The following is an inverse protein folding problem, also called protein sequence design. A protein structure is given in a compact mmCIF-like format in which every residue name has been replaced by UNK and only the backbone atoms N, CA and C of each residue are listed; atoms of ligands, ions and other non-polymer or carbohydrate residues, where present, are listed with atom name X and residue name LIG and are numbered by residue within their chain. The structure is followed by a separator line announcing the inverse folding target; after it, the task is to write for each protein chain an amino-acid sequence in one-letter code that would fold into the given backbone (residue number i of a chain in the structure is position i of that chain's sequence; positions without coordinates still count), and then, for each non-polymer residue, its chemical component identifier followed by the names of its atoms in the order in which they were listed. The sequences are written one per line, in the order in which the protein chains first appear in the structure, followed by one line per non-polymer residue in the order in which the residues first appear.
data_IF_400062669127
#
_entry.id   IF_400062669127
#
_cell.length_a   1.000
_cell.length_b   1.000
_cell.length_c   1.000
_cell.angle_alpha   90.00
_cell.angle_beta   90.00
_cell.angle_gamma   90.00
#
_symmetry.space_group_name_H-M   'P 1'
#
loop_
_entity.id
_entity.type
_entity.pdbx_description
1 polymer ?
#
# COMPACT_ATOMS: atom_id res chain seq x y z
N UNK A 1 18.02 -16.50 -7.46
CA UNK A 1 17.94 -15.56 -6.84
C UNK A 1 17.50 -16.00 -5.20
N UNK A 2 18.29 -15.78 -4.60
CA UNK A 2 18.04 -16.58 -2.71
C UNK A 2 18.08 -15.51 -1.95
N UNK A 3 16.72 -14.90 -1.14
CA UNK A 3 16.52 -13.92 -0.14
C UNK A 3 16.59 -14.88 1.14
N UNK A 4 18.04 -13.99 1.91
CA UNK A 4 18.27 -15.13 3.08
C UNK A 4 17.53 -14.09 4.66
N UNK A 5 17.60 -13.12 4.39
CA UNK A 5 17.55 -12.14 5.75
C UNK A 5 16.49 -10.70 5.32
N UNK A 6 15.84 -10.64 6.87
CA UNK A 6 15.18 -9.18 6.97
C UNK A 6 16.00 -8.48 7.62
N UNK A 7 16.37 -7.24 7.10
CA UNK A 7 17.30 -6.39 7.93
C UNK A 7 16.27 -5.28 8.67
N UNK A 8 15.79 -5.24 10.06
CA UNK A 8 14.44 -5.16 10.52
C UNK A 8 14.55 -3.23 10.35
N UNK A 9 16.01 -2.52 10.69
CA UNK A 9 16.06 -1.31 10.54
C UNK A 9 15.51 -0.65 9.26
N UNK A 10 15.82 -1.49 8.03
CA UNK A 10 15.51 -0.99 6.85
C UNK A 10 13.77 -1.21 6.58
N UNK A 11 13.66 -2.29 7.41
CA UNK A 11 12.36 -2.97 6.94
C UNK A 11 11.28 -1.62 7.32
N UNK A 12 11.67 -0.92 8.99
CA UNK A 12 10.88 -0.52 10.22
C UNK A 12 10.27 1.07 8.78
N UNK A 13 11.76 1.69 7.79
CA UNK A 13 11.79 2.55 7.31
C UNK A 13 10.04 2.40 5.81
N UNK A 14 10.71 1.33 5.63
CA UNK A 14 10.21 0.59 4.24
C UNK A 14 8.40 0.49 5.14
N UNK A 15 8.10 0.38 6.15
CA UNK A 15 6.84 0.35 6.46
C UNK A 15 5.93 1.87 6.93
N UNK A 16 7.21 2.66 7.58
CA UNK A 16 6.59 3.60 7.80
C UNK A 16 6.30 4.73 6.49
N UNK A 17 7.39 4.06 5.51
CA UNK A 17 6.45 5.09 4.05
C UNK A 17 5.50 4.47 3.77
N UNK A 18 5.17 2.96 3.33
CA UNK A 18 4.09 1.89 3.28
C UNK A 18 2.84 2.77 4.31
N UNK A 19 2.83 3.06 4.95
CA UNK A 19 1.79 3.60 5.97
C UNK A 19 1.72 5.22 5.70
N UNK A 20 2.94 5.94 5.56
CA UNK A 20 2.73 7.10 5.30
C UNK A 20 1.46 7.38 4.02
N UNK A 21 1.85 6.27 2.86
CA UNK A 21 0.78 6.41 1.60
C UNK A 21 -0.15 6.05 1.78
N UNK A 22 -0.21 5.02 2.74
CA UNK A 22 -2.05 5.13 3.65
C UNK A 22 -2.55 6.30 4.22
N UNK A 23 -2.13 7.05 4.97
CA UNK A 23 -2.31 8.42 5.60
C UNK A 23 -2.46 9.23 4.34
N UNK A 24 -1.83 9.47 3.08
CA UNK A 24 -1.87 10.24 2.07
C UNK A 24 -3.38 10.36 1.53
N UNK A 25 -3.46 8.90 1.13
CA UNK A 25 -4.24 8.15 0.01
C UNK A 25 -5.93 8.21 0.28
N UNK A 26 -6.12 7.85 2.08
CA UNK A 26 -6.95 7.24 2.63
C UNK A 26 -8.24 8.47 2.06
N UNK A 27 -8.40 9.81 2.06
CA UNK A 27 -9.20 11.16 1.72
C UNK A 27 -9.30 10.71 0.27
N UNK A 28 -8.73 10.59 -0.99
CA UNK A 28 -8.81 10.32 -2.43
C UNK A 28 -9.81 9.00 -2.38
N UNK A 29 -9.46 8.23 -2.09
CA UNK A 29 -10.52 7.27 -2.18
C UNK A 29 -12.03 7.16 -2.28
N UNK A 30 -12.68 8.16 -1.58
CA UNK A 30 -13.86 8.88 -1.85
C UNK A 30 -14.17 9.21 -2.81
N UNK A 31 -13.33 9.80 -3.37
CA UNK A 31 -13.65 10.79 -4.55
C UNK A 31 -13.54 10.16 -5.98
N UNK A 32 -12.78 8.75 -6.24
CA UNK A 32 -11.92 8.35 -6.85
C UNK A 32 -13.13 7.20 -7.25
N UNK A 33 -13.56 6.54 -6.36
CA UNK A 33 -14.82 5.68 -5.87
C UNK A 33 -15.91 6.04 -6.03
N UNK A 34 -16.74 7.25 -6.22
CA UNK A 34 -17.81 8.28 -6.10
C UNK A 34 -18.84 7.65 -7.35
N UNK A 35 -18.46 6.91 -8.56
CA UNK A 35 -19.46 6.48 -9.51
C UNK A 35 -19.52 4.82 -9.09
N UNK A 36 -19.21 4.33 -8.42
CA UNK A 36 -19.31 2.52 -7.98
C UNK A 36 -20.77 3.06 -7.03
N UNK A 37 -21.60 1.64 -7.26
CA UNK A 37 -22.63 1.39 -6.92
C UNK A 37 -22.32 0.47 -5.82
N UNK A 38 -22.98 0.85 -4.54
CA UNK A 38 -23.26 -0.05 -2.68
C UNK A 38 -22.95 -1.33 -3.33
N UNK A 39 -23.35 -2.10 -4.17
CA UNK A 39 -23.66 -3.29 -4.97
C UNK A 39 -22.37 -4.12 -5.19
N UNK A 40 -21.32 -3.41 -5.79
CA UNK A 40 -20.12 -3.54 -6.65
C UNK A 40 -19.08 -3.63 -5.23
N UNK A 41 -19.15 -2.93 -3.94
CA UNK A 41 -18.61 -3.20 -2.79
C UNK A 41 -18.94 -4.40 -2.19
N UNK A 42 -20.12 -5.13 -2.09
CA UNK A 42 -20.85 -6.36 -1.67
C UNK A 42 -19.95 -7.18 -1.96
N UNK A 43 -19.73 -7.24 -3.70
CA UNK A 43 -19.08 -8.37 -4.57
C UNK A 43 -17.89 -8.92 -4.82
N UNK A 44 -17.24 -7.36 -4.09
CA UNK A 44 -15.44 -7.43 -4.04
C UNK A 44 -15.15 -7.60 -2.92
N UNK A 45 -15.99 -7.77 -1.78
CA UNK A 45 -16.17 -7.97 -0.39
C UNK A 45 -16.28 -9.30 -0.24
N UNK A 46 -17.20 -10.27 -0.98
CA UNK A 46 -17.77 -11.67 -1.31
C UNK A 46 -15.78 -12.10 -1.87
N UNK A 47 -15.63 -11.72 -3.06
CA UNK A 47 -14.20 -11.95 -3.77
C UNK A 47 -13.02 -11.73 -3.26
N UNK A 48 -12.99 -11.08 -2.14
CA UNK A 48 -11.98 -10.68 -0.88
C UNK A 48 -11.70 -11.53 -0.28
N UNK A 49 -12.88 -12.21 0.59
CA UNK A 49 -13.02 -13.29 1.67
C UNK A 49 -12.89 -14.35 1.11
N UNK A 50 -13.23 -14.71 -0.12
CA UNK A 50 -12.78 -16.18 -0.77
C UNK A 50 -10.93 -16.18 -0.95
N UNK A 51 -10.43 -14.82 -1.90
CA UNK A 51 -9.26 -14.63 -2.07
C UNK A 51 -8.53 -15.35 -0.90
N UNK A 52 -8.79 -13.98 0.67
CA UNK A 52 -8.02 -14.34 1.75
C UNK A 52 -8.15 -15.84 2.52
N UNK A 53 -9.44 -16.99 2.44
CA UNK A 53 -9.55 -17.81 2.34
C UNK A 53 -8.64 -18.50 1.74
N UNK A 54 -8.41 -18.58 0.66
CA UNK A 54 -7.61 -19.39 -0.47
C UNK A 54 -6.09 -19.07 0.17
N UNK A 55 -5.85 -18.14 0.17
CA UNK A 55 -4.05 -17.53 0.54
C UNK A 55 -3.50 -18.14 2.09
N UNK A 56 -4.59 -17.68 3.11
CA UNK A 56 -4.93 -18.91 4.33
C UNK A 56 -4.36 -20.40 3.97
N UNK A 57 -5.44 -20.94 3.26
CA UNK A 57 -4.79 -22.82 3.19
C UNK A 57 -3.65 -22.91 2.66
N UNK A 58 -2.53 -21.72 1.95
CA UNK A 58 -1.83 -22.45 1.54
C UNK A 58 -0.58 -21.73 2.42
N UNK A 59 -1.06 -21.20 3.67
CA UNK A 59 0.03 -20.19 4.65
C UNK A 59 1.76 -21.24 4.43
N UNK A 60 1.10 -22.70 5.62
CA UNK A 60 2.57 -23.49 5.06
C UNK A 60 3.81 -23.02 4.41
N UNK A 61 3.01 -23.07 2.75
CA UNK A 61 3.95 -23.01 1.94
C UNK A 61 4.39 -21.58 1.79
N UNK A 62 3.35 -20.59 1.84
CA UNK A 62 3.32 -19.50 1.77
C UNK A 62 4.36 -18.98 2.87
N UNK A 63 4.65 -19.26 3.66
CA UNK A 63 5.53 -18.33 5.04
C UNK A 63 6.71 -18.84 5.06
N UNK A 64 7.79 -18.06 3.58
CA UNK A 64 9.11 -18.63 3.23
C UNK A 64 9.55 -16.90 3.13
N UNK A 65 10.60 -16.59 3.63
CA UNK A 65 11.62 -15.52 3.13
C UNK A 65 11.33 -14.87 1.62
N UNK A 66 11.32 -15.84 0.40
CA UNK A 66 11.52 -15.79 -0.42
C UNK A 66 10.09 -15.09 -1.18
N UNK A 67 9.26 -15.83 -0.26
CA UNK A 67 7.70 -15.76 -1.35
C UNK A 67 6.85 -14.35 -0.03
N UNK A 68 7.50 -14.57 1.28
CA UNK A 68 7.58 -13.12 1.63
C UNK A 68 7.84 -11.94 0.98
N UNK A 69 9.28 -11.87 0.37
CA UNK A 69 9.88 -10.70 -0.33
C UNK A 69 8.56 -10.60 -1.84
N UNK A 70 8.35 -11.84 -2.30
CA UNK A 70 7.45 -11.39 -3.58
C UNK A 70 6.45 -11.12 -3.63
N UNK A 71 5.87 -11.42 -2.33
CA UNK A 71 4.41 -11.30 -2.07
C UNK A 71 4.75 -9.04 -1.70
N UNK A 72 5.20 -9.06 -1.09
CA UNK A 72 5.24 -7.98 -0.42
C UNK A 72 6.13 -6.73 -2.02
N UNK A 73 6.61 -7.07 -2.56
CA UNK A 73 6.73 -6.52 -3.51
C UNK A 73 5.71 -6.58 -4.77
N UNK A 74 4.74 -7.38 -5.29
CA UNK A 74 3.46 -7.97 -5.62
C UNK A 74 3.17 -6.79 -5.38
N UNK A 75 2.48 -6.88 -4.03
CA UNK A 75 1.18 -5.63 -3.68
C UNK A 75 2.35 -4.17 -4.15
N UNK A 76 2.75 -3.52 -3.69
CA UNK A 76 3.81 -2.24 -4.54
C UNK A 76 3.54 -1.84 -5.72
N UNK A 77 3.98 -2.85 -6.90
CA UNK A 77 4.07 -3.03 -7.54
C UNK A 77 2.49 -3.76 -8.44
N UNK A 78 1.41 -3.44 -7.84
CA UNK A 78 0.38 -3.49 -8.20
C UNK A 78 -0.19 -1.86 -8.11
N UNK A 79 -0.04 -1.62 -6.54
CA UNK A 79 -0.48 -0.26 -5.95
C UNK A 79 0.15 1.08 -6.97
N UNK A 80 1.64 0.79 -7.84
CA UNK A 80 2.28 1.32 -8.73
C UNK A 80 1.29 1.77 -9.70
N UNK A 81 1.20 0.29 -10.42
CA UNK A 81 0.45 0.26 -11.18
C UNK A 81 -1.28 1.44 -11.29
N UNK A 82 -1.74 0.85 -10.08
CA UNK A 82 -3.03 1.19 -9.77
C UNK A 82 -2.79 3.19 -10.19
N UNK A 83 -1.94 3.58 -9.35
CA UNK A 83 -1.74 5.46 -9.07
C UNK A 83 -1.29 5.40 -10.63
N UNK A 84 -0.56 5.10 -11.13
CA UNK A 84 0.08 5.46 -12.66
C UNK A 84 -0.77 5.35 -13.68
N UNK A 85 -1.89 4.37 -13.44
CA UNK A 85 -3.13 3.95 -14.69
C UNK A 85 -4.32 5.49 -13.80
N UNK A 86 -4.34 5.69 -13.02
CA UNK A 86 -5.36 6.70 -12.45
C UNK A 86 -4.65 8.05 -13.04
N UNK A 87 -3.38 8.26 -13.13
CA UNK A 87 -2.44 9.31 -13.32
C UNK A 87 -3.04 9.72 -14.92
N UNK A 88 -2.98 8.46 -15.72
CA UNK A 88 -3.39 8.85 -17.26
C UNK A 88 -5.25 8.78 -17.74
N UNK A 89 -5.82 7.87 -16.77
CA UNK A 89 -7.02 8.44 -16.86
C UNK A 89 -7.99 8.70 -15.98
N UNK A 90 -7.94 9.88 -15.50
CA UNK A 90 -8.85 10.04 -14.20
C UNK A 90 -10.34 10.01 -13.98
N UNK A 91 -11.06 9.57 -13.38
CA UNK A 91 -12.15 10.04 -12.45
C UNK A 91 -13.20 9.36 -13.72
N UNK A 92 -12.88 8.52 -14.68
CA UNK A 92 -13.81 7.33 -15.15
C UNK A 92 -14.19 6.32 -14.02
N UNK A 93 -15.64 5.83 -14.61
CA UNK A 93 -16.06 4.57 -14.18
C UNK A 93 -14.97 3.25 -14.04
N UNK A 94 -14.06 2.97 -15.14
CA UNK A 94 -13.79 2.12 -15.37
C UNK A 94 -11.92 2.37 -14.61
N UNK A 95 -11.54 3.77 -14.27
CA UNK A 95 -10.30 3.80 -13.76
C UNK A 95 -11.05 3.54 -12.29
N UNK A 96 -12.38 3.59 -11.50
CA UNK A 96 -12.98 3.89 -10.04
C UNK A 96 -12.84 2.14 -10.37
N UNK A 97 -13.38 1.61 -11.17
CA UNK A 97 -13.72 -0.30 -10.62
C UNK A 97 -12.31 -0.70 -10.83
N UNK A 98 -11.06 -0.30 -11.76
CA UNK A 98 -10.19 -0.66 -11.98
C UNK A 98 -9.00 -0.80 -10.48
N UNK A 99 -9.24 0.79 -9.96
CA UNK A 99 -8.41 0.95 -8.45
C UNK A 99 -9.10 -0.09 -7.19
N UNK A 100 -10.35 0.38 -7.45
CA UNK A 100 -11.42 -0.76 -6.58
C UNK A 100 -10.80 -2.03 -6.71
N UNK A 101 -10.87 -2.96 -7.96
CA UNK A 101 -10.74 -4.16 -7.60
C UNK A 101 -8.93 -4.36 -7.48
N UNK A 102 -8.06 -3.52 -7.88
CA UNK A 102 -6.64 -3.72 -7.38
C UNK A 102 -6.52 -3.49 -6.02
N UNK A 103 -7.06 -2.51 -4.92
CA UNK A 103 -7.05 -2.64 -3.99
C UNK A 103 -7.33 -3.92 -2.98
N UNK A 104 -8.80 -4.70 -3.83
CA UNK A 104 -9.01 -6.34 -2.95
C UNK A 104 -7.66 -6.79 -4.02
N UNK A 105 -7.21 -6.82 -4.53
CA UNK A 105 -5.43 -7.68 -4.53
C UNK A 105 -4.98 -7.82 -3.39
N UNK A 106 -4.55 -6.19 -3.47
CA UNK A 106 -3.32 -6.20 -2.19
C UNK A 106 -4.00 -6.56 -1.16
N UNK A 107 -5.35 -6.50 -0.54
CA UNK A 107 -6.44 -6.92 0.58
C UNK A 107 -6.24 -8.49 0.80
N UNK A 108 -6.10 -9.03 -0.13
CA UNK A 108 -5.80 -10.54 -0.23
C UNK A 108 -4.59 -11.07 0.38
N UNK A 109 -3.68 -10.32 0.17
CA UNK A 109 -2.17 -10.76 0.95
C UNK A 109 -2.33 -10.03 2.66
N UNK A 110 -3.22 -8.98 2.58
CA UNK A 110 -2.99 -8.37 4.04
C UNK A 110 -2.79 -9.05 5.19
N UNK A 111 -3.63 -10.08 5.80
CA UNK A 111 -3.36 -11.17 6.91
C UNK A 111 -2.48 -11.83 7.02
N UNK A 112 -1.78 -12.37 5.32
CA UNK A 112 -0.73 -12.95 4.83
C UNK A 112 0.83 -12.27 5.43
N UNK A 113 0.67 -11.04 4.67
CA UNK A 113 1.66 -10.00 4.93
C UNK A 113 1.81 -9.90 6.73
N UNK A 114 0.74 -9.60 7.40
CA UNK A 114 1.18 -9.41 8.88
C UNK A 114 1.38 -10.24 10.03
N UNK A 115 1.11 -11.64 9.45
CA UNK A 115 1.81 -12.78 10.16
C UNK A 115 2.96 -13.22 9.99
N UNK A 116 3.30 -13.00 8.54
CA UNK A 116 4.71 -13.48 8.30
C UNK A 116 5.71 -12.61 9.04
N UNK A 117 5.25 -11.11 8.93
CA UNK A 117 6.05 -10.01 9.81
C UNK A 117 6.32 -10.32 10.78
N UNK A 118 4.87 -11.11 11.77
CA UNK A 118 5.14 -11.57 13.37
C UNK A 118 6.48 -12.85 13.35
N UNK A 119 6.23 -13.58 12.33
CA UNK A 119 7.35 -14.77 12.50
C UNK A 119 8.39 -14.42 11.88
N UNK A 120 8.90 -13.87 11.41
CA UNK A 120 10.48 -13.33 11.21
C UNK A 120 10.74 -12.39 11.92
N UNK A 121 10.11 -11.14 12.59
CA UNK A 121 10.44 -10.01 14.16
C UNK A 121 10.06 -10.92 15.17
N UNK A 122 10.48 -11.94 15.50
CA UNK A 122 10.64 -12.78 16.67
C UNK A 122 10.50 -12.01 18.24
N UNK A 123 10.71 -11.07 18.48
CA UNK A 123 11.36 -10.36 19.28
C UNK A 123 10.19 -9.19 19.83
N UNK A 124 9.25 -8.80 20.70
CA UNK A 124 8.19 -8.01 21.47
C UNK A 124 8.65 -6.67 21.29
N UNK A 125 10.14 -6.25 21.42
CA UNK A 125 10.38 -5.14 21.52
C UNK A 125 10.58 -4.94 19.65
N UNK A 126 10.93 -5.49 18.62
CA UNK A 126 11.29 -5.21 17.50
C UNK A 126 9.26 -5.10 16.89
N UNK A 127 9.00 -5.88 16.83
CA UNK A 127 7.31 -5.50 17.17
C UNK A 127 6.77 -4.50 17.17
N UNK A 128 6.88 -4.06 18.80
CA UNK A 128 6.77 -2.55 19.22
C UNK A 128 6.68 -1.73 18.51
N UNK A 129 9.23 -1.55 17.83
CA UNK A 129 8.65 -0.56 17.21
C UNK A 129 8.06 -0.31 15.73
N UNK A 130 8.21 -2.01 15.25
CA UNK A 130 7.47 -1.59 13.83
C UNK A 130 5.74 -1.08 13.80
N UNK A 131 4.96 -1.36 15.31
CA UNK A 131 3.91 -0.41 15.15
C UNK A 131 3.77 0.59 15.74
N UNK A 132 4.95 1.47 16.01
CA UNK A 132 5.33 2.85 16.48
C UNK A 132 5.56 3.39 14.58
N UNK A 133 6.51 2.85 14.12
CA UNK A 133 7.00 2.91 12.72
C UNK A 133 5.64 3.32 11.88
N UNK A 134 4.71 2.58 11.58
CA UNK A 134 3.44 2.17 11.04
C UNK A 134 2.77 3.65 11.75
N UNK A 135 2.29 3.52 12.48
CA UNK A 135 1.44 4.79 13.21
C UNK A 135 2.29 6.20 13.01
N UNK A 136 2.98 6.41 13.12
CA UNK A 136 4.07 7.33 13.00
C UNK A 136 4.22 7.93 11.32
N UNK A 137 4.16 7.09 10.89
CA UNK A 137 3.95 7.09 9.31
C UNK A 137 2.55 7.36 8.88
N UNK A 138 1.55 6.75 9.67
CA UNK A 138 0.29 6.84 8.66
C UNK A 138 -0.02 8.49 9.51
N UNK A 139 -0.01 8.65 10.50
CA UNK A 139 -0.29 10.06 11.81
C UNK A 139 0.38 11.40 10.83
N UNK A 140 1.59 11.03 9.79
CA UNK A 140 2.30 12.23 9.47
C UNK A 140 1.85 12.03 7.79
N UNK A 141 0.76 11.27 7.22
CA UNK A 141 0.66 10.90 5.92
C UNK A 141 -0.62 11.79 6.07
N UNK A 142 -1.49 11.57 6.65
CA UNK A 142 -2.77 12.35 6.85
C UNK A 142 -2.43 14.00 7.53
N UNK A 143 -1.42 14.27 8.46
CA UNK A 143 -0.87 15.68 8.59
C UNK A 143 -0.58 16.69 6.94
N UNK A 144 0.07 15.52 6.51
CA UNK A 144 0.39 16.04 5.21
C UNK A 144 -0.18 15.76 4.08
N UNK A 145 -1.32 15.61 3.98
CA UNK A 145 -2.53 14.85 3.41
C UNK A 145 -3.30 16.20 3.50
N UNK A 146 -3.59 16.90 4.67
CA UNK A 146 -4.41 18.20 5.08
C UNK A 146 -3.68 19.24 4.68
N UNK A 147 -2.65 19.62 5.23
CA UNK A 147 -1.27 20.93 4.77
C UNK A 147 -1.74 20.53 3.35
N UNK A 148 -1.30 19.89 2.43
CA UNK A 148 -1.05 19.65 1.29
C UNK A 148 -2.72 19.99 0.32
N UNK A 149 -3.43 19.65 0.57
CA UNK A 149 -4.93 20.32 0.52
C UNK A 149 -5.15 21.79 0.92
N UNK A 150 -4.72 22.05 1.89
CA UNK A 150 -4.50 23.92 2.20
C UNK A 150 -4.03 24.30 2.01
N UNK A 151 -2.61 24.25 0.97
CA UNK A 151 -1.90 24.98 0.42
C UNK A 151 -2.29 24.92 -1.50
N UNK A 152 -3.18 24.00 -1.61
CA UNK A 152 -3.38 23.84 -2.57
C UNK A 152 -4.83 25.21 -3.13
N UNK A 153 -5.78 24.89 -2.07
CA UNK A 153 -7.08 25.38 -1.74
C UNK A 153 -6.77 26.92 -1.60
N UNK A 154 -5.70 27.75 -1.16
CA UNK A 154 -5.25 29.16 -0.81
C UNK A 154 -4.30 29.74 -1.11
N UNK A 155 -2.80 29.27 -2.15
CA UNK A 155 -1.99 29.30 -2.96
C UNK A 155 -2.25 29.63 -4.21
N UNK A 156 -3.19 28.09 -4.56
CA UNK A 156 -3.10 28.10 -6.24
C UNK A 156 -4.40 28.19 -6.52
N UNK A 157 -5.00 28.13 -5.87
CA UNK A 157 -6.84 28.53 -6.35
C UNK A 157 -7.76 27.31 -6.75
N UNK A 158 -6.93 25.89 -6.33
CA UNK A 158 -7.86 24.83 -6.72
C UNK A 158 -9.06 24.47 -5.55
N UNK A 159 -10.19 24.64 -5.72
CA UNK A 159 -10.84 24.67 -4.68
C UNK A 159 -11.64 22.67 -5.21
N UNK A 160 -11.80 22.59 -6.49
CA UNK A 160 -12.14 21.31 -6.41
C UNK A 160 -11.86 19.89 -5.75
N UNK A 161 -12.38 19.29 -5.26
CA UNK A 161 -11.58 17.45 -5.36
C UNK A 161 -11.13 17.11 -6.09
N UNK A 162 -11.42 16.99 -6.95
CA UNK A 162 -10.64 16.09 -8.04
C UNK A 162 -9.22 16.69 -8.33
N UNK A 163 -9.59 17.73 -8.42
CA UNK A 163 -8.06 18.54 -8.94
C UNK A 163 -7.09 18.13 -7.66
N UNK A 164 -7.58 18.47 -6.45
CA UNK A 164 -6.66 18.50 -5.70
C UNK A 164 -6.02 16.68 -5.14
N UNK A 165 -6.71 15.96 -5.83
CA UNK A 165 -6.71 14.60 -5.55
C UNK A 165 -6.38 13.83 -6.74
N UNK A 166 -6.43 15.06 -8.30
CA UNK A 166 -5.43 14.37 -9.00
C UNK A 166 -3.78 14.93 -8.73
N UNK A 167 -3.40 15.81 -8.16
CA UNK A 167 -2.49 16.40 -7.76
C UNK A 167 -1.70 16.30 -6.92
N UNK A 168 -2.20 15.14 -5.69
CA UNK A 168 -1.69 14.21 -4.46
C UNK A 168 -1.76 12.88 -5.38
N UNK A 169 -2.05 12.74 -6.30
CA UNK A 169 -1.22 11.62 -7.14
C UNK A 169 -0.12 11.00 -7.51
N UNK A 170 0.48 12.91 -7.81
CA UNK A 170 2.15 12.89 -8.54
C UNK A 170 2.98 12.84 -7.15
N UNK A 171 2.38 13.22 -5.88
CA UNK A 171 3.17 13.01 -4.35
C UNK A 171 2.86 11.51 -4.08
N UNK A 172 1.80 11.07 -4.16
CA UNK A 172 1.99 9.42 -3.94
C UNK A 172 2.78 8.46 -5.23
N UNK A 173 2.75 8.87 -6.28
CA UNK A 173 4.11 8.09 -7.43
C UNK A 173 5.22 8.23 -6.55
N UNK A 174 5.72 9.34 -6.25
CA UNK A 174 6.85 9.29 -5.91
C UNK A 174 6.61 8.71 -4.38
N UNK A 175 6.05 8.64 -3.31
CA UNK A 175 6.34 7.93 -2.30
C UNK A 175 6.30 6.26 -2.27
N UNK A 176 5.31 5.79 -3.94
CA UNK A 176 5.27 4.94 -4.28
C UNK A 176 6.54 3.94 -4.35
N UNK A 177 7.36 4.99 -5.04
CA UNK A 177 8.58 4.84 -5.78
C UNK A 177 9.32 4.36 -4.87
N UNK A 178 9.71 5.00 -3.60
CA UNK A 178 10.46 5.08 -2.11
C UNK A 178 9.71 3.65 -1.45
N UNK A 179 8.82 3.76 -1.68
CA UNK A 179 8.52 2.38 -0.78
C UNK A 179 9.16 1.08 -1.60
N UNK A 180 8.85 0.92 -3.02
CA UNK A 180 9.62 -0.18 -3.11
C UNK A 180 11.13 -0.12 -3.27
N UNK A 181 11.71 0.75 -3.54
CA UNK A 181 13.24 1.41 -3.05
C UNK A 181 14.01 0.92 -1.76
N UNK A 182 13.02 1.01 -0.55
CA UNK A 182 13.07 0.69 0.52
C UNK A 182 12.68 -0.70 0.98
N UNK A 183 11.60 -1.50 0.19
CA UNK A 183 11.32 -2.79 0.52
C UNK A 183 12.23 -3.66 -0.15
N UNK A 184 13.02 -3.29 -1.19
CA UNK A 184 14.24 -4.17 -2.05
C UNK A 184 15.42 -3.86 -0.68
N UNK A 185 15.58 -2.86 -0.26
CA UNK A 185 17.15 -2.38 0.24
C UNK A 185 16.70 -3.16 1.85
N UNK A 186 15.79 -3.64 2.11
CA UNK A 186 15.41 -3.91 3.50
C UNK A 186 15.26 -5.91 3.46
N UNK A 187 15.37 -6.96 2.34
CA UNK A 187 15.75 -7.88 2.36
C UNK A 187 17.58 -8.08 1.65
N UNK A 188 18.02 -8.99 2.17
CA UNK A 188 19.20 -9.49 1.32
C UNK A 188 19.01 -10.25 0.09
N UNK A 189 19.39 -9.62 -0.63
CA UNK A 189 19.43 -10.36 -1.75
C UNK A 189 20.42 -11.18 -2.52
N UNK A 190 21.10 -12.29 -2.33
CA UNK A 190 22.38 -12.69 -3.16
C UNK A 190 21.70 -13.37 -4.29
N UNK A 191 22.57 -12.44 -5.57
CA UNK A 191 22.46 -13.47 -6.91
C UNK A 191 23.04 -14.06 -6.90
N UNK A 192 22.88 -15.55 -7.14
CA UNK A 192 24.18 -16.85 -7.22
C UNK A 192 25.46 -16.55 -8.23
N UNK A 193 26.76 -16.70 -8.08
CA UNK A 193 27.13 -17.56 -8.58
C UNK A 193 27.47 -18.97 -8.70
#
# INVERSE_FOLDING_TARGET
MKITRLYPRRYFWYKFFNSLFTGLSIGSIFTIYAPLKPSIYSIGGILLAIGMLIVAKFYEKLMTMKIFFLISLFVEFVILVLISYFLVNPYTYSTALFVYAGYQITFVFGSYIVRTETLFLKKKKLLSWLDMFKQSGYLLGLAVSFVFYKILENFFSIITNQEKIYNLHFFLLFVEILIIITLIRSFKIRFGR
#
